data_IF_678355975448
#
_entry.id   IF_678355975448
#
_cell.length_a   1.000
_cell.length_b   1.000
_cell.length_c   1.000
_cell.angle_alpha   90.00
_cell.angle_beta   90.00
_cell.angle_gamma   90.00
#
_symmetry.space_group_name_H-M   'P 1'
#
loop_
_entity.id
_entity.type
_entity.pdbx_description
1 polymer ?
#
# COMPACT_ATOMS: atom_id res chain seq x y z
N UNK A 1 16.60 -24.09 -27.18
CA UNK A 1 15.78 -22.62 -27.28
C UNK A 1 16.10 -21.85 -26.33
N UNK A 2 16.45 -21.18 -25.32
CA UNK A 2 16.78 -20.00 -24.80
C UNK A 2 17.59 -19.09 -25.26
N UNK A 3 18.57 -19.94 -25.89
CA UNK A 3 19.61 -19.19 -27.24
C UNK A 3 19.03 -18.73 -28.38
N UNK A 4 18.54 -19.48 -28.85
CA UNK A 4 18.35 -19.79 -30.56
C UNK A 4 16.81 -19.38 -30.82
N UNK A 5 15.79 -19.42 -29.74
CA UNK A 5 14.61 -19.08 -30.05
C UNK A 5 13.77 -17.79 -29.60
N UNK A 6 12.91 -17.15 -30.52
CA UNK A 6 12.56 -15.73 -30.23
C UNK A 6 11.21 -16.07 -29.57
N UNK A 7 11.06 -14.82 -28.73
CA UNK A 7 10.11 -14.31 -27.96
C UNK A 7 8.94 -13.42 -29.03
N UNK A 8 9.37 -12.64 -29.76
CA UNK A 8 8.67 -11.77 -30.53
C UNK A 8 7.85 -10.70 -29.93
N UNK A 9 8.70 -9.96 -28.65
CA UNK A 9 8.27 -9.07 -28.30
C UNK A 9 7.69 -8.04 -28.40
N UNK A 10 7.88 -7.72 -29.80
CA UNK A 10 7.39 -6.37 -30.11
C UNK A 10 5.74 -6.68 -30.31
N UNK A 11 5.28 -8.17 -30.63
CA UNK A 11 4.09 -8.66 -31.16
C UNK A 11 3.23 -8.11 -29.97
N UNK A 12 3.27 -8.68 -28.73
CA UNK A 12 2.41 -9.28 -27.67
C UNK A 12 3.37 -8.29 -26.31
N UNK A 13 4.10 -7.59 -26.02
CA UNK A 13 4.42 -6.78 -25.09
C UNK A 13 3.58 -5.42 -24.93
N UNK A 14 2.21 -5.33 -24.13
CA UNK A 14 1.53 -4.06 -24.02
C UNK A 14 0.43 -4.25 -25.08
N UNK A 15 0.43 -5.28 -25.07
CA UNK A 15 -1.48 -5.71 -25.57
C UNK A 15 -1.99 -7.00 -24.97
N UNK A 16 -3.12 -7.69 -25.51
CA UNK A 16 -4.13 -8.53 -24.71
C UNK A 16 -3.25 -9.84 -25.28
N UNK A 17 -2.66 -10.12 -26.14
CA UNK A 17 -1.94 -11.37 -27.17
C UNK A 17 -1.17 -12.25 -25.97
N UNK A 18 -1.52 -13.35 -26.30
CA UNK A 18 -0.65 -14.75 -25.12
C UNK A 18 0.19 -14.93 -26.30
N UNK A 19 1.55 -14.87 -26.45
CA UNK A 19 2.50 -15.11 -27.18
C UNK A 19 3.28 -16.84 -26.43
N UNK A 20 2.84 -17.61 -27.19
CA UNK A 20 3.12 -18.99 -27.20
C UNK A 20 4.60 -19.23 -27.30
N UNK A 21 5.55 -18.69 -27.93
CA UNK A 21 6.66 -18.81 -28.14
C UNK A 21 7.49 -18.18 -26.09
N UNK A 22 7.16 -17.16 -26.24
CA UNK A 22 7.00 -15.91 -25.10
C UNK A 22 7.07 -17.45 -23.61
N UNK A 23 5.79 -17.69 -23.89
CA UNK A 23 5.75 -18.76 -22.25
C UNK A 23 6.43 -19.91 -22.48
N UNK A 24 6.71 -20.74 -24.03
CA UNK A 24 7.67 -21.76 -23.87
C UNK A 24 9.29 -21.22 -23.21
N UNK A 25 9.56 -20.04 -23.37
CA UNK A 25 10.85 -19.85 -22.97
C UNK A 25 10.89 -19.18 -21.55
N UNK A 26 9.61 -18.94 -20.68
CA UNK A 26 9.56 -18.94 -19.85
C UNK A 26 9.74 -20.18 -18.89
N UNK A 27 8.87 -20.84 -19.35
CA UNK A 27 9.08 -22.63 -18.73
C UNK A 27 10.16 -22.93 -19.11
N UNK A 28 10.94 -22.99 -20.02
CA UNK A 28 12.50 -23.28 -20.41
C UNK A 28 13.48 -22.95 -19.28
N UNK A 29 13.23 -21.19 -19.22
CA UNK A 29 13.99 -20.89 -18.00
C UNK A 29 13.53 -21.25 -16.50
N UNK A 30 12.12 -21.38 -16.18
CA UNK A 30 11.90 -22.10 -14.72
C UNK A 30 12.50 -23.67 -15.07
N UNK A 31 12.33 -24.19 -16.14
CA UNK A 31 13.15 -25.76 -15.51
C UNK A 31 14.48 -25.63 -15.72
N UNK A 32 15.24 -25.01 -16.45
CA UNK A 32 16.57 -24.59 -16.56
C UNK A 32 17.04 -24.41 -14.98
N UNK A 33 16.19 -23.08 -13.91
CA UNK A 33 16.60 -22.15 -12.97
C UNK A 33 16.48 -23.84 -11.94
N UNK A 34 15.49 -24.77 -11.68
CA UNK A 34 15.14 -25.74 -11.02
C UNK A 34 16.29 -26.52 -11.40
N UNK A 35 16.67 -27.37 -12.72
CA UNK A 35 17.54 -28.08 -12.89
C UNK A 35 18.86 -27.77 -12.39
N UNK A 36 19.19 -27.03 -12.84
CA UNK A 36 20.79 -26.07 -13.28
C UNK A 36 21.05 -24.55 -12.93
N UNK A 37 20.50 -24.42 -11.70
CA UNK A 37 20.84 -22.84 -11.36
C UNK A 37 22.03 -21.95 -12.03
N UNK A 38 22.99 -22.60 -11.97
CA UNK A 38 24.21 -22.11 -12.44
C UNK A 38 24.28 -21.35 -13.88
N UNK A 39 24.00 -22.11 -14.62
CA UNK A 39 23.52 -22.26 -15.84
C UNK A 39 22.68 -21.16 -16.30
N UNK A 40 21.73 -20.78 -15.65
CA UNK A 40 21.17 -19.70 -15.50
C UNK A 40 21.63 -18.25 -15.11
N UNK A 41 22.83 -18.34 -13.82
CA UNK A 41 23.16 -17.42 -13.56
C UNK A 41 24.29 -16.73 -14.49
N UNK A 42 24.86 -17.82 -15.60
CA UNK A 42 26.04 -18.09 -17.33
C UNK A 42 25.43 -16.74 -17.77
N UNK A 43 24.44 -16.83 -18.70
CA UNK A 43 23.43 -16.42 -19.07
C UNK A 43 23.66 -14.49 -19.48
N UNK A 44 23.96 -14.63 -20.89
CA UNK A 44 24.54 -13.21 -21.43
C UNK A 44 23.63 -12.35 -21.09
N UNK A 45 23.54 -10.85 -21.01
CA UNK A 45 22.75 -9.65 -21.52
C UNK A 45 21.95 -9.74 -22.08
N UNK A 46 22.17 -10.53 -23.87
CA UNK A 46 21.40 -10.21 -24.96
C UNK A 46 20.11 -11.60 -24.45
N UNK A 47 20.33 -12.15 -24.53
CA UNK A 47 19.53 -13.75 -23.30
C UNK A 47 18.32 -12.94 -22.81
N UNK A 48 19.09 -12.42 -21.90
CA UNK A 48 17.91 -11.63 -20.38
C UNK A 48 17.28 -10.63 -21.29
N UNK A 49 17.87 -9.90 -22.22
CA UNK A 49 17.13 -8.80 -22.89
C UNK A 49 15.91 -9.47 -23.63
N UNK A 50 16.38 -10.36 -24.35
CA UNK A 50 14.93 -11.18 -25.05
C UNK A 50 14.38 -11.68 -23.87
N UNK A 51 14.37 -12.34 -22.98
CA UNK A 51 13.31 -13.21 -22.25
C UNK A 51 13.06 -12.14 -20.70
N UNK A 52 13.13 -10.94 -20.31
CA UNK A 52 12.83 -10.60 -19.28
C UNK A 52 11.32 -10.40 -19.25
N UNK A 53 10.54 -9.67 -20.03
CA UNK A 53 9.43 -9.07 -20.65
C UNK A 53 8.97 -9.79 -20.06
N UNK A 54 9.07 -11.75 -20.73
CA UNK A 54 8.06 -12.79 -20.06
C UNK A 54 8.03 -13.09 -18.72
N UNK A 55 9.25 -13.36 -18.51
CA UNK A 55 9.30 -13.28 -16.76
C UNK A 55 8.87 -12.15 -16.06
N UNK A 56 8.60 -10.80 -16.81
CA UNK A 56 7.84 -9.86 -15.89
C UNK A 56 6.19 -10.08 -16.44
N UNK A 57 6.18 -10.23 -16.94
CA UNK A 57 4.58 -10.73 -18.05
C UNK A 57 3.73 -11.71 -17.39
N UNK A 58 3.91 -12.63 -17.56
CA UNK A 58 3.66 -14.12 -17.45
C UNK A 58 2.89 -14.35 -15.88
N UNK A 59 1.51 -14.58 -16.67
CA UNK A 59 0.09 -14.86 -15.73
C UNK A 59 0.52 -16.35 -15.30
N UNK A 60 -0.13 -16.72 -14.32
CA UNK A 60 -0.37 -17.92 -14.10
C UNK A 60 -2.28 -17.97 -14.05
N UNK A 61 -2.30 -19.41 -14.75
CA UNK A 61 -3.90 -19.34 -15.03
C UNK A 61 -4.58 -19.26 -13.65
N UNK A 62 -5.92 -18.65 -14.03
CA UNK A 62 -6.60 -18.24 -13.11
C UNK A 62 -7.28 -18.99 -11.99
N UNK A 63 -6.59 -20.60 -12.05
CA UNK A 63 -7.14 -21.78 -11.52
C UNK A 63 -6.02 -21.69 -10.11
N UNK A 64 -5.07 -21.31 -9.97
CA UNK A 64 -3.77 -20.86 -9.33
C UNK A 64 -3.82 -20.12 -8.07
N UNK A 65 -5.10 -19.31 -7.67
CA UNK A 65 -6.11 -18.47 -6.99
C UNK A 65 -6.38 -19.89 -6.25
N UNK A 66 -5.47 -20.77 -5.35
CA UNK A 66 -6.14 -20.87 -3.84
C UNK A 66 -6.06 -19.68 -3.66
N UNK A 67 -7.51 -19.27 -2.96
CA UNK A 67 -7.97 -18.34 -2.08
C UNK A 67 -7.00 -18.37 -0.66
N UNK A 68 -5.91 -17.85 -0.77
CA UNK A 68 -5.69 -17.13 0.28
C UNK A 68 -6.09 -16.01 -0.15
N UNK A 69 -7.20 -16.11 0.39
CA UNK A 69 -8.42 -14.81 0.79
C UNK A 69 -7.88 -13.77 1.35
N UNK A 70 -7.38 -12.32 0.02
CA UNK A 70 -6.41 -11.56 0.51
C UNK A 70 -6.79 -11.31 2.05
N UNK A 71 -7.74 -11.24 2.77
CA UNK A 71 -8.10 -11.54 4.14
C UNK A 71 -7.52 -12.63 5.04
N UNK A 72 -7.29 -13.58 4.63
CA UNK A 72 -6.30 -14.59 5.38
C UNK A 72 -4.77 -14.50 5.04
N UNK A 73 -4.28 -13.41 4.31
CA UNK A 73 -2.98 -12.36 4.15
C UNK A 73 -2.73 -11.64 5.26
N UNK A 74 -4.17 -11.27 6.04
CA UNK A 74 -3.71 -10.51 7.23
C UNK A 74 -3.77 -11.11 8.47
N UNK A 75 -4.82 -12.21 8.15
CA UNK A 75 -5.46 -12.69 9.60
C UNK A 75 -5.17 -14.00 10.74
N UNK A 76 -3.84 -14.18 9.93
CA UNK A 76 -2.56 -15.10 10.69
C UNK A 76 -0.92 -14.55 11.02
N UNK A 77 -0.66 -14.20 12.31
CA UNK A 77 0.01 -13.69 12.87
C UNK A 77 1.28 -15.03 13.04
N UNK A 78 1.77 -15.14 11.61
CA UNK A 78 3.10 -15.50 11.50
C UNK A 78 3.22 -15.84 10.03
N UNK A 79 3.65 -14.58 9.38
CA UNK A 79 4.28 -14.63 7.53
C UNK A 79 5.12 -15.65 7.16
N UNK A 80 6.08 -15.69 8.34
CA UNK A 80 6.59 -16.83 7.79
C UNK A 80 6.32 -18.25 6.97
N UNK A 81 5.14 -18.35 7.69
CA UNK A 81 4.58 -20.30 6.98
C UNK A 81 3.48 -20.10 6.10
N UNK A 82 2.94 -19.36 5.42
CA UNK A 82 2.29 -19.35 3.99
C UNK A 82 3.23 -19.98 2.68
N UNK A 83 2.61 -21.19 2.34
CA UNK A 83 4.05 -21.15 1.29
C UNK A 83 3.37 -20.06 0.19
N UNK A 84 4.77 -19.76 -0.32
CA UNK A 84 4.52 -18.80 -1.30
C UNK A 84 4.53 -19.55 -2.48
N UNK A 85 3.40 -19.64 -3.24
CA UNK A 85 2.81 -20.23 -4.70
C UNK A 85 4.49 -19.95 -5.03
N UNK A 86 5.11 -21.89 -5.39
CA UNK A 86 6.58 -21.62 -5.56
C UNK A 86 6.95 -21.12 -7.35
N UNK A 87 5.82 -20.91 -7.49
CA UNK A 87 6.39 -20.16 -8.77
C UNK A 87 6.24 -18.30 -8.51
N UNK A 88 5.79 -18.05 -7.79
CA UNK A 88 6.15 -16.44 -6.97
C UNK A 88 7.79 -16.38 -6.85
N UNK A 89 8.22 -17.66 -6.29
CA UNK A 89 9.78 -17.95 -5.97
C UNK A 89 10.24 -18.07 -7.08
N UNK A 90 10.25 -18.45 -7.96
CA UNK A 90 10.91 -18.59 -9.18
C UNK A 90 11.12 -17.30 -10.26
N UNK A 91 9.66 -16.86 -10.29
CA UNK A 91 9.81 -15.77 -10.80
C UNK A 91 11.05 -14.57 -10.70
N UNK A 92 10.29 -14.22 -9.58
CA UNK A 92 11.10 -13.57 -8.37
C UNK A 92 12.80 -13.78 -8.38
N UNK A 93 13.00 -15.04 -8.28
CA UNK A 93 14.29 -14.99 -8.67
C UNK A 93 15.30 -15.14 -10.19
N UNK A 94 14.22 -15.35 -11.16
CA UNK A 94 14.67 -14.80 -12.82
C UNK A 94 14.96 -13.16 -12.40
N UNK A 95 13.53 -12.55 -12.25
CA UNK A 95 13.80 -11.38 -12.25
C UNK A 95 14.77 -10.72 -11.57
N UNK A 96 15.60 -11.41 -10.79
CA UNK A 96 16.60 -10.90 -9.69
C UNK A 96 18.12 -11.08 -10.61
N UNK A 97 17.67 -12.06 -11.12
CA UNK A 97 18.91 -12.16 -12.12
C UNK A 97 18.94 -11.72 -13.50
N UNK A 98 17.77 -11.09 -14.05
CA UNK A 98 17.85 -10.66 -15.30
C UNK A 98 17.60 -9.13 -14.79
N UNK A 99 17.34 -8.81 -14.40
CA UNK A 99 17.26 -7.07 -13.79
C UNK A 99 18.67 -6.54 -14.04
N UNK A 100 19.94 -7.07 -13.55
CA UNK A 100 20.87 -6.06 -13.39
C UNK A 100 21.48 -6.53 -14.91
N UNK A 101 20.90 -7.11 -15.76
CA UNK A 101 21.83 -7.57 -17.13
C UNK A 101 20.40 -7.00 -18.35
N UNK A 102 19.40 -6.71 -18.04
CA UNK A 102 18.87 -6.04 -19.09
C UNK A 102 17.35 -5.35 -18.49
N UNK A 103 17.98 -4.39 -17.30
CA UNK A 103 17.41 -3.27 -16.50
C UNK A 103 16.56 -2.19 -17.86
N UNK A 104 16.86 -1.80 -18.87
CA UNK A 104 16.08 -1.05 -19.84
C UNK A 104 15.28 -1.28 -20.32
N UNK A 105 15.55 -2.42 -20.98
CA UNK A 105 14.26 -3.66 -21.24
C UNK A 105 13.47 -3.81 -20.04
N UNK A 106 13.29 -4.26 -19.00
CA UNK A 106 12.24 -5.06 -17.99
C UNK A 106 11.68 -3.38 -17.63
N UNK A 107 12.36 -2.05 -17.62
CA UNK A 107 11.30 -1.07 -17.20
C UNK A 107 10.63 -0.25 -18.12
N UNK A 108 11.00 -1.09 -19.96
CA UNK A 108 10.55 -0.40 -21.11
C UNK A 108 9.18 -1.33 -21.29
N UNK A 109 9.36 -2.55 -20.72
CA UNK A 109 8.14 -4.04 -20.52
C UNK A 109 7.13 -3.35 -19.95
N UNK A 110 7.67 -2.66 -18.75
CA UNK A 110 6.87 -2.49 -17.34
C UNK A 110 6.06 -1.51 -17.74
N UNK A 111 6.49 0.15 -18.26
CA UNK A 111 6.34 1.12 -18.75
C UNK A 111 5.01 1.08 -19.94
N UNK A 112 5.07 -0.44 -20.80
CA UNK A 112 4.12 -0.36 -21.59
C UNK A 112 2.90 -1.11 -21.53
N UNK A 113 3.32 -2.10 -20.23
CA UNK A 113 1.87 -3.01 -19.85
C UNK A 113 1.28 -1.86 -18.68
N UNK A 114 2.01 -0.74 -18.09
CA UNK A 114 1.23 0.46 -17.08
C UNK A 114 0.44 1.21 -18.62
N UNK A 115 0.81 1.29 -19.90
CA UNK A 115 0.26 1.99 -20.83
C UNK A 115 -1.26 1.07 -21.20
N UNK A 116 -1.15 0.09 -21.76
CA UNK A 116 -1.75 -1.14 -22.12
C UNK A 116 -2.90 -1.22 -20.61
N UNK A 117 -2.68 -0.94 -19.19
CA UNK A 117 -3.52 -1.39 -18.61
C UNK A 117 -4.64 0.06 -18.18
N UNK A 118 -3.85 1.20 -18.26
CA UNK A 118 -4.17 2.41 -17.99
C UNK A 118 -5.36 2.70 -19.17
N UNK A 119 -4.96 2.14 -20.52
CA UNK A 119 -6.28 2.22 -21.37
C UNK A 119 -7.23 1.39 -21.45
N UNK A 120 -7.44 0.53 -20.78
CA UNK A 120 -8.20 -0.45 -20.50
C UNK A 120 -8.74 -0.21 -18.98
N UNK A 121 -9.95 -0.92 -18.64
CA UNK A 121 -10.32 -0.91 -17.31
C UNK A 121 -10.34 -2.08 -16.12
N UNK A 122 -8.56 -2.77 -16.52
CA UNK A 122 -8.38 -3.77 -15.26
C UNK A 122 -7.45 -2.52 -14.72
N UNK A 123 -6.98 -3.61 -13.55
CA UNK A 123 -6.11 -3.17 -11.81
C UNK A 123 -4.75 -3.49 -12.56
N UNK A 124 -4.05 -2.46 -11.53
CA UNK A 124 -2.39 -2.58 -12.38
C UNK A 124 -1.50 -3.18 -11.38
N UNK A 125 -1.45 -4.74 -11.31
CA UNK A 125 -1.41 -5.34 -10.00
C UNK A 125 0.56 -6.12 -10.50
N UNK A 126 1.19 -5.40 -11.88
CA UNK A 126 2.32 -5.05 -12.20
C UNK A 126 3.18 -4.96 -11.29
N UNK A 127 2.93 -4.03 -10.93
CA UNK A 127 3.99 -2.97 -9.50
C UNK A 127 4.38 -4.10 -8.32
N UNK A 128 3.53 -4.94 -7.71
CA UNK A 128 3.81 -5.96 -6.97
C UNK A 128 4.32 -6.97 -7.20
N UNK A 129 4.83 -6.88 -8.51
CA UNK A 129 6.28 -7.90 -8.84
C UNK A 129 7.35 -7.36 -8.95
N UNK A 130 7.49 -5.94 -9.03
CA UNK A 130 9.26 -5.61 -9.10
C UNK A 130 9.40 -5.13 -7.94
N UNK A 131 8.53 -4.57 -6.33
CA UNK A 131 9.27 -4.42 -5.24
C UNK A 131 10.60 -4.37 -4.67
N UNK A 132 10.67 -6.07 -5.38
CA UNK A 132 12.12 -6.63 -4.70
C UNK A 132 13.10 -5.89 -4.92
N UNK A 133 13.01 -5.44 -6.63
CA UNK A 133 13.78 -5.03 -8.09
C UNK A 133 14.07 -3.78 -7.56
N UNK A 134 13.32 -2.82 -6.61
CA UNK A 134 13.43 -1.61 -6.90
C UNK A 134 14.73 -0.86 -6.81
N UNK A 135 14.79 0.39 -7.42
CA UNK A 135 16.33 1.48 -7.72
C UNK A 135 15.36 2.57 -7.36
N UNK A 136 16.69 3.44 -7.90
CA UNK A 136 16.33 5.17 -8.28
C UNK A 136 16.00 5.27 -9.77
N UNK A 137 16.35 3.83 -10.32
CA UNK A 137 16.15 4.40 -12.16
C UNK A 137 14.61 3.60 -12.24
N UNK A 138 14.05 2.76 -11.69
CA UNK A 138 12.71 2.45 -11.52
C UNK A 138 11.79 3.53 -11.05
N UNK A 139 12.02 3.94 -9.91
CA UNK A 139 12.18 5.19 -9.20
C UNK A 139 11.68 6.46 -10.14
N UNK A 140 12.70 7.02 -10.59
CA UNK A 140 12.94 7.63 -12.16
C UNK A 140 12.01 7.53 -13.08
N UNK A 141 11.56 6.23 -13.83
CA UNK A 141 10.84 6.29 -14.94
C UNK A 141 9.50 6.04 -14.41
N UNK A 142 9.10 5.77 -13.32
CA UNK A 142 8.16 5.65 -12.66
C UNK A 142 7.38 7.53 -12.88
N UNK A 143 8.25 8.04 -11.56
CA UNK A 143 7.92 9.46 -11.53
C UNK A 143 8.00 10.11 -13.26
N UNK A 144 8.64 10.00 -14.12
CA UNK A 144 8.53 10.22 -15.20
C UNK A 144 7.02 10.13 -16.13
N UNK A 145 6.56 8.83 -15.63
CA UNK A 145 5.22 8.46 -15.89
C UNK A 145 4.21 9.20 -15.61
N UNK A 146 4.10 9.42 -14.56
CA UNK A 146 3.49 10.44 -13.50
C UNK A 146 3.43 12.14 -13.99
N UNK A 147 4.73 12.36 -14.54
CA UNK A 147 4.64 13.55 -15.31
C UNK A 147 4.30 13.94 -16.51
N UNK A 148 4.07 12.90 -17.24
CA UNK A 148 4.24 13.40 -18.93
C UNK A 148 3.20 12.82 -19.65
N UNK A 149 2.68 11.72 -18.74
CA UNK A 149 1.61 11.09 -19.22
C UNK A 149 -0.36 11.55 -18.46
N UNK A 150 -1.26 11.29 -19.45
CA UNK A 150 -2.64 11.27 -18.40
C UNK A 150 -3.17 10.26 -18.14
N UNK A 151 -2.71 9.67 -17.32
CA UNK A 151 -2.80 8.70 -16.69
C UNK A 151 -4.06 8.58 -16.09
N UNK A 152 -5.12 7.38 -15.87
CA UNK A 152 -6.05 7.67 -14.82
C UNK A 152 -6.14 7.39 -13.47
N UNK A 153 -6.92 7.85 -12.74
CA UNK A 153 -6.73 8.09 -11.18
C UNK A 153 -6.06 7.05 -10.59
N UNK A 154 -6.72 5.96 -10.91
CA UNK A 154 -6.08 4.63 -9.74
C UNK A 154 -5.10 4.48 -10.30
N UNK A 155 -4.82 4.24 -11.50
CA UNK A 155 -3.13 4.00 -11.86
C UNK A 155 -2.13 5.10 -11.65
N UNK A 156 -2.62 6.41 -11.22
CA UNK A 156 -1.74 7.31 -10.62
C UNK A 156 -2.17 6.88 -9.07
N UNK A 157 -3.03 6.44 -8.70
CA UNK A 157 -2.78 6.06 -6.96
C UNK A 157 -1.73 4.49 -6.96
N UNK A 158 -1.83 3.75 -8.08
CA UNK A 158 -1.07 2.54 -7.84
C UNK A 158 0.30 2.97 -7.90
N UNK A 159 0.71 4.22 -8.44
CA UNK A 159 2.17 4.04 -8.61
C UNK A 159 2.68 5.43 -7.69
N UNK A 160 2.13 6.27 -7.19
CA UNK A 160 2.48 6.81 -5.88
C UNK A 160 2.40 5.69 -4.87
N UNK A 161 1.58 5.09 -4.19
CA UNK A 161 1.86 3.95 -3.65
C UNK A 161 3.17 3.33 -3.64
N UNK A 162 3.28 2.99 -4.96
CA UNK A 162 4.29 2.13 -5.10
C UNK A 162 5.99 2.55 -4.48
N UNK A 163 6.05 4.48 -5.37
CA UNK A 163 6.87 5.33 -4.67
C UNK A 163 7.29 5.85 -3.67
N UNK A 164 5.86 6.21 -3.18
CA UNK A 164 6.29 6.13 -1.34
C UNK A 164 6.75 5.19 -0.27
N UNK A 165 6.23 3.98 -1.17
CA UNK A 165 6.85 2.84 0.21
C UNK A 165 7.75 2.67 -0.16
N UNK A 166 8.62 2.85 -1.29
CA UNK A 166 9.77 3.20 -1.14
C UNK A 166 10.71 4.10 -1.19
N UNK A 167 9.92 5.34 -0.41
CA UNK A 167 10.52 6.39 -0.12
C UNK A 167 11.33 7.58 -0.86
N UNK A 168 10.98 7.32 -2.22
CA UNK A 168 11.17 7.77 -3.26
C UNK A 168 10.82 10.07 -3.16
N UNK A 169 11.90 10.65 -2.90
CA UNK A 169 11.07 12.24 -2.27
C UNK A 169 10.47 12.57 -3.60
N UNK A 170 11.13 13.07 -4.29
CA UNK A 170 10.08 13.35 -5.41
C UNK A 170 8.96 13.29 -5.78
N UNK A 171 8.58 12.18 -5.38
CA UNK A 171 7.17 11.81 -5.50
C UNK A 171 6.34 12.49 -4.56
N UNK A 172 6.57 12.62 -3.28
CA UNK A 172 5.85 13.27 -1.94
C UNK A 172 5.81 14.75 -2.73
N UNK A 173 6.56 15.66 -3.23
CA UNK A 173 6.21 16.91 -3.80
C UNK A 173 5.11 16.69 -4.72
N UNK A 174 5.11 15.90 -5.74
CA UNK A 174 4.29 15.54 -6.87
C UNK A 174 3.17 15.41 -6.59
N UNK A 175 2.85 14.71 -5.53
CA UNK A 175 1.46 14.07 -4.60
C UNK A 175 1.11 15.38 -4.03
N UNK A 176 2.08 16.11 -3.30
CA UNK A 176 1.29 17.42 -2.52
C UNK A 176 0.86 18.29 -3.48
N UNK A 177 1.17 18.63 -4.43
CA UNK A 177 1.10 19.31 -5.87
C UNK A 177 -0.37 19.05 -6.51
N UNK A 178 -0.85 18.00 -6.37
CA UNK A 178 -2.27 17.56 -6.79
C UNK A 178 -3.11 17.75 -6.05
N UNK A 179 -3.27 17.86 -4.45
CA UNK A 179 -3.76 18.56 -3.16
C UNK A 179 -4.54 19.26 -4.08
N UNK A 180 -3.67 20.80 -4.64
CA UNK A 180 -4.40 21.81 -4.96
C UNK A 180 -5.42 21.61 -5.84
N UNK A 181 -5.69 20.76 -6.12
CA UNK A 181 -6.53 20.43 -7.29
C UNK A 181 -8.33 19.43 -6.58
N UNK A 182 -7.73 19.59 -5.19
CA UNK A 182 -9.00 19.16 -4.93
C UNK A 182 -10.80 19.75 -4.89
N UNK A 183 -10.66 20.78 -5.47
CA UNK A 183 -12.02 21.30 -5.94
C UNK A 183 -12.16 21.97 -6.91
N UNK A 184 -11.29 21.16 -8.41
CA UNK A 184 -11.49 21.44 -9.20
C UNK A 184 -12.64 20.40 -9.78
N UNK A 185 -13.14 21.45 -10.90
CA UNK A 185 -14.42 20.61 -11.98
C UNK A 185 -14.26 19.60 -12.44
N UNK A 186 -13.41 19.29 -13.11
CA UNK A 186 -12.56 18.28 -13.78
C UNK A 186 -12.20 16.53 -12.58
N UNK A 187 -13.44 16.20 -12.56
CA UNK A 187 -13.77 14.71 -12.07
C UNK A 187 -12.48 13.56 -11.77
N UNK A 188 -12.02 13.81 -13.27
CA UNK A 188 -10.64 12.77 -13.29
C UNK A 188 -9.33 13.56 -12.42
N UNK A 189 -9.50 14.70 -12.63
CA UNK A 189 -7.91 15.88 -11.83
C UNK A 189 -8.80 15.44 -10.52
N UNK A 190 -10.00 16.20 -10.01
CA UNK A 190 -10.60 15.85 -8.47
C UNK A 190 -10.29 14.14 -7.95
N UNK A 191 -10.09 13.10 -9.01
CA UNK A 191 -9.89 11.89 -8.07
C UNK A 191 -8.42 12.01 -8.27
N UNK A 192 -7.55 12.10 -9.34
CA UNK A 192 -6.34 12.27 -8.79
C UNK A 192 -5.87 12.62 -7.48
N UNK A 193 -6.17 13.91 -7.15
CA UNK A 193 -6.38 14.67 -5.49
C UNK A 193 -6.57 13.54 -4.43
N UNK A 194 -7.28 12.74 -5.01
CA UNK A 194 -7.71 12.05 -3.62
C UNK A 194 -6.93 10.85 -3.39
N UNK A 195 -6.86 10.69 -4.69
CA UNK A 195 -5.29 9.43 -4.67
C UNK A 195 -4.05 9.67 -3.93
N UNK A 196 -3.94 10.73 -4.34
CA UNK A 196 -2.55 12.20 -3.45
C UNK A 196 -2.61 12.03 -2.39
N UNK A 197 -4.05 12.22 -1.57
CA UNK A 197 -4.28 12.80 -0.44
C UNK A 197 -4.30 11.19 0.36
N UNK A 198 -5.02 10.61 -0.27
CA UNK A 198 -4.98 8.88 0.74
C UNK A 198 -3.80 8.19 0.61
N UNK A 199 -2.78 8.06 -0.82
CA UNK A 199 -1.42 7.53 -0.37
C UNK A 199 -0.70 8.20 0.26
N UNK A 200 -0.52 9.78 0.69
CA UNK A 200 0.10 10.84 1.38
C UNK A 200 -0.05 9.83 2.92
N UNK A 201 -1.28 9.94 3.37
CA UNK A 201 -1.68 9.42 4.63
C UNK A 201 -1.61 8.38 5.00
N UNK A 202 -1.33 7.41 3.97
CA UNK A 202 -0.73 5.83 4.01
C UNK A 202 0.84 5.94 4.53
N UNK A 203 1.35 6.68 3.59
CA UNK A 203 3.14 6.40 3.70
C UNK A 203 4.24 7.47 4.14
N UNK A 204 3.17 9.17 4.27
CA UNK A 204 4.00 10.33 4.86
C UNK A 204 2.89 11.21 5.86
N UNK A 205 2.22 10.75 6.87
CA UNK A 205 1.28 11.41 7.19
C UNK A 205 2.07 12.70 8.08
N UNK A 206 3.27 12.40 8.62
CA UNK A 206 4.00 13.67 9.45
C UNK A 206 3.57 14.90 8.52
N UNK A 207 4.15 14.99 7.48
CA UNK A 207 4.55 15.98 6.83
C UNK A 207 3.61 16.48 5.87
N UNK A 208 2.61 15.70 6.05
CA UNK A 208 0.98 15.94 4.95
C UNK A 208 -0.11 16.53 5.43
N UNK A 209 -0.56 15.91 6.97
CA UNK A 209 -1.43 15.95 7.64
C UNK A 209 -2.39 17.43 7.72
N UNK A 210 -1.15 18.70 7.71
CA UNK A 210 -1.96 19.79 8.04
C UNK A 210 -2.12 20.50 6.93
N UNK A 211 -1.69 20.18 5.37
CA UNK A 211 -2.21 20.44 4.51
C UNK A 211 -3.37 19.94 3.97
N UNK A 212 -3.31 18.32 4.45
CA UNK A 212 -4.88 17.74 4.40
C UNK A 212 -5.72 17.89 5.31
N UNK A 213 -5.50 18.38 6.83
CA UNK A 213 -6.56 18.78 7.53
C UNK A 213 -7.22 19.96 7.21
N UNK A 214 -6.23 20.95 6.56
CA UNK A 214 -6.83 22.23 6.50
C UNK A 214 -7.89 21.64 4.90
N UNK A 215 -7.60 21.43 4.00
CA UNK A 215 -8.25 20.67 3.01
C UNK A 215 -9.54 19.94 3.44
N UNK A 216 -9.63 19.11 4.62
CA UNK A 216 -10.95 18.05 4.70
C UNK A 216 -11.76 19.20 5.79
N UNK A 217 -11.57 20.40 6.32
CA UNK A 217 -12.05 21.11 7.18
C UNK A 217 -13.12 22.36 5.84
N UNK A 218 -12.32 22.46 4.92
CA UNK A 218 -13.27 23.55 3.95
C UNK A 218 -14.14 22.20 2.85
N UNK A 219 -13.47 21.04 2.52
CA UNK A 219 -14.31 20.28 1.26
C UNK A 219 -14.33 19.15 2.37
N UNK A 220 -15.42 18.85 2.69
CA UNK A 220 -15.78 17.97 3.59
C UNK A 220 -16.47 16.65 2.31
N UNK A 221 -16.19 16.74 1.53
CA UNK A 221 -17.30 15.59 0.23
C UNK A 221 -15.75 15.01 -0.15
N UNK A 222 -15.01 15.81 -0.22
CA UNK A 222 -13.43 15.18 -0.60
C UNK A 222 -12.93 14.56 0.48
N UNK A 223 -12.87 15.24 1.91
CA UNK A 223 -12.66 14.78 3.17
C UNK A 223 -12.92 13.48 3.25
N UNK A 224 -14.29 12.89 2.80
CA UNK A 224 -15.49 11.27 2.94
C UNK A 224 -14.87 10.88 2.15
N UNK A 225 -14.48 11.01 0.73
CA UNK A 225 -13.96 10.23 -0.10
C UNK A 225 -12.70 9.77 0.10
N UNK A 226 -11.79 10.45 1.04
CA UNK A 226 -10.73 10.20 0.94
C UNK A 226 -10.61 9.14 2.28
N UNK A 227 -11.26 9.20 3.24
CA UNK A 227 -11.30 8.25 4.52
C UNK A 227 -11.95 7.35 4.29
N UNK A 228 -12.83 7.48 3.38
CA UNK A 228 -13.72 5.60 2.93
C UNK A 228 -12.58 5.22 1.72
N UNK A 229 -11.55 5.56 0.77
CA UNK A 229 -11.12 4.88 0.26
C UNK A 229 -9.66 4.33 1.32
N UNK A 230 -9.26 5.16 2.19
CA UNK A 230 -8.17 4.73 3.42
C UNK A 230 -8.56 3.71 3.94
N UNK A 231 -9.90 3.88 4.39
CA UNK A 231 -10.54 2.57 5.54
C UNK A 231 -10.69 0.99 4.85
N UNK A 232 -11.21 1.60 3.15
CA UNK A 232 -11.01 0.10 2.55
C UNK A 232 -9.89 -0.20 2.32
N UNK A 233 -8.67 -0.09 2.02
CA UNK A 233 -7.19 -0.24 2.10
C UNK A 233 -6.92 -0.61 2.94
N UNK A 234 -6.71 -0.27 3.92
CA UNK A 234 -5.60 -0.70 5.10
C UNK A 234 -6.54 -1.35 6.40
N UNK A 235 -7.54 -1.83 5.71
CA UNK A 235 -8.73 -2.73 6.58
C UNK A 235 -7.57 -4.01 7.37
N UNK A 236 -7.73 -3.90 8.44
CA UNK A 236 -6.58 -4.83 8.89
C UNK A 236 -5.30 -4.84 9.26
N UNK A 237 -5.05 -3.50 9.19
CA UNK A 237 -3.27 -3.19 9.19
C UNK A 237 -3.26 -2.70 10.51
N UNK A 238 -2.40 -3.52 11.09
CA UNK A 238 -2.21 -2.95 12.84
C UNK A 238 -1.21 -1.47 12.94
N UNK A 239 -0.36 -1.84 12.07
CA UNK A 239 0.31 -0.38 11.84
C UNK A 239 0.68 0.40 10.81
N UNK A 240 -0.81 1.11 10.52
CA UNK A 240 -1.07 1.81 9.79
C UNK A 240 -1.24 3.50 10.71
N UNK A 241 -1.27 3.49 11.86
CA UNK A 241 -1.14 4.85 12.52
C UNK A 241 0.30 4.84 13.01
N UNK A 242 1.29 4.18 12.93
CA UNK A 242 2.63 4.14 13.56
C UNK A 242 3.24 5.35 12.85
N UNK A 243 3.11 5.84 11.76
CA UNK A 243 3.69 7.05 11.22
C UNK A 243 3.03 8.42 11.59
N UNK A 244 1.74 8.40 12.21
CA UNK A 244 1.07 9.59 12.85
C UNK A 244 1.63 9.91 13.96
N UNK A 245 1.80 11.46 14.01
CA UNK A 245 1.68 11.55 16.17
C UNK A 245 0.70 11.58 16.12
N UNK A 246 0.42 11.59 18.00
CA UNK A 246 -1.03 11.33 18.12
C UNK A 246 -1.84 12.74 18.36
N UNK A 247 -1.12 13.93 18.19
CA UNK A 247 -2.39 14.54 18.34
C UNK A 247 -3.08 14.60 17.20
N UNK A 248 -2.50 14.41 15.75
CA UNK A 248 -2.74 14.47 14.25
C UNK A 248 -4.30 13.45 14.49
N UNK A 249 -4.08 11.93 15.08
CA UNK A 249 -4.72 11.01 15.14
C UNK A 249 -6.08 11.98 16.33
N UNK A 250 -6.10 12.49 17.25
CA UNK A 250 -6.75 12.96 17.48
C UNK A 250 -7.62 14.19 16.99
N UNK A 251 -7.26 15.07 16.47
CA UNK A 251 -7.70 15.73 15.15
C UNK A 251 -8.65 14.90 13.85
N UNK A 252 -7.99 13.83 13.02
CA UNK A 252 -8.75 12.93 12.88
C UNK A 252 -9.73 12.42 13.28
N UNK A 253 -9.81 11.63 14.30
CA UNK A 253 -10.34 11.24 15.03
C UNK A 253 -11.62 12.26 15.22
N UNK A 254 -11.60 13.03 15.72
CA UNK A 254 -12.70 14.45 16.29
C UNK A 254 -13.22 14.87 14.81
N UNK A 255 -12.53 14.80 13.59
CA UNK A 255 -13.28 15.39 12.62
C UNK A 255 -14.01 14.43 12.11
N UNK A 256 -13.59 12.84 11.65
CA UNK A 256 -14.50 11.37 11.69
C UNK A 256 -15.85 11.39 12.02
N UNK A 257 -15.61 11.72 14.10
CA UNK A 257 -16.63 11.31 14.42
C UNK A 257 -17.80 12.60 14.05
N UNK A 258 -17.73 14.08 13.51
CA UNK A 258 -18.54 15.00 12.93
C UNK A 258 -19.12 14.38 11.62
N UNK A 259 -18.31 13.80 10.90
CA UNK A 259 -18.82 13.48 9.72
C UNK A 259 -19.45 11.48 9.88
N UNK A 260 -19.11 11.10 10.22
CA UNK A 260 -19.55 9.81 10.76
C UNK A 260 -19.64 9.82 12.47
N UNK A 261 -20.85 9.90 12.34
CA UNK A 261 -21.01 9.84 14.33
C UNK A 261 -21.21 8.37 14.52
N UNK A 262 -20.75 7.37 15.40
CA UNK A 262 -20.52 6.44 16.11
C UNK A 262 -22.32 6.17 16.07
N UNK A 263 -23.67 6.90 16.39
CA UNK A 263 -25.22 6.38 16.40
C UNK A 263 -25.26 6.05 15.00
N UNK A 264 -24.70 6.43 13.68
CA UNK A 264 -25.07 6.17 12.47
C UNK A 264 -25.04 4.77 12.36
N UNK A 265 -23.71 3.62 12.73
CA UNK A 265 -23.08 2.76 12.55
C UNK A 265 -23.96 1.41 12.54
N UNK A 266 -24.18 0.62 11.78
CA UNK A 266 -25.11 -0.52 11.57
C UNK A 266 -24.38 -1.63 12.45
N UNK A 267 -25.47 -1.66 13.54
CA UNK A 267 -24.84 -2.59 14.79
C UNK A 267 -25.53 -4.03 14.02
N UNK A 268 -24.06 -4.63 14.49
CA UNK A 268 -23.78 -6.48 14.61
C UNK A 268 -25.32 -6.89 15.11
N UNK A 269 -25.75 -7.34 14.16
CA UNK A 269 -27.02 -8.51 14.96
C UNK A 269 -26.35 -9.51 14.71
N UNK A 270 -26.49 -10.52 15.22
CA UNK A 270 -25.28 -11.61 15.38
C UNK A 270 -25.33 -12.56 14.46
N UNK A 271 -26.00 -13.13 13.47
CA UNK A 271 -25.94 -13.84 12.24
C UNK A 271 -24.90 -13.41 11.46
N UNK A 272 -24.19 -13.83 9.92
CA UNK A 272 -23.44 -13.73 8.96
C UNK A 272 -23.90 -12.67 8.39
N UNK A 273 -22.86 -11.32 8.40
CA UNK A 273 -23.16 -10.08 8.13
C UNK A 273 -22.13 -10.17 7.24
N UNK A 274 -22.15 -9.22 5.65
CA UNK A 274 -21.03 -8.78 5.04
C UNK A 274 -21.03 -7.46 5.31
N UNK A 275 -19.29 -7.04 5.33
CA UNK A 275 -18.64 -5.79 5.83
C UNK A 275 -19.19 -4.76 4.77
N UNK A 276 -19.79 -3.73 4.56
CA UNK A 276 -19.49 -2.37 4.01
C UNK A 276 -18.56 -1.83 3.86
N UNK A 277 -18.77 -0.95 2.70
CA UNK A 277 -17.49 0.01 3.12
C UNK A 277 -17.84 1.13 4.60
N UNK A 278 -18.94 1.38 4.87
CA UNK A 278 -19.11 2.42 5.96
C UNK A 278 -18.89 1.10 7.57
N UNK A 279 -19.11 -0.19 7.20
CA UNK A 279 -18.23 -0.52 8.51
C UNK A 279 -16.82 -0.77 8.81
N UNK A 280 -15.81 -0.17 7.19
CA UNK A 280 -14.79 -0.41 7.72
C UNK A 280 -14.19 1.37 8.31
N UNK A 281 -15.05 1.86 7.97
CA UNK A 281 -14.86 3.51 8.69
C UNK A 281 -15.40 3.30 9.90
N UNK A 282 -16.14 2.50 10.17
CA UNK A 282 -16.86 2.19 11.76
C UNK A 282 -15.40 1.71 12.42
N UNK A 283 -15.04 0.70 11.94
CA UNK A 283 -13.72 -0.27 12.46
C UNK A 283 -12.53 1.15 12.69
N UNK A 284 -12.07 1.53 11.00
CA UNK A 284 -10.76 2.49 11.39
C UNK A 284 -10.98 3.66 12.08
N UNK A 285 -11.89 4.27 12.52
CA UNK A 285 -12.25 5.44 13.32
C UNK A 285 -12.02 4.92 15.38
N UNK A 286 -12.19 3.30 15.03
CA UNK A 286 -12.26 2.07 16.50
C UNK A 286 -11.01 1.99 16.76
N UNK A 287 -10.20 2.23 15.64
CA UNK A 287 -8.89 1.65 15.50
C UNK A 287 -7.64 2.82 15.86
N UNK A 288 -7.82 4.20 15.63
CA UNK A 288 -7.41 5.03 16.28
C UNK A 288 -7.12 5.35 18.17
N UNK A 289 -8.36 4.64 18.56
CA UNK A 289 -8.50 5.14 19.33
C UNK A 289 -8.13 3.74 20.75
N UNK A 290 -8.03 2.67 19.63
CA UNK A 290 -7.84 1.16 20.26
C UNK A 290 -5.80 1.53 20.21
N UNK A 291 -5.54 2.08 19.26
CA UNK A 291 -3.89 2.35 19.12
C UNK A 291 -3.57 3.46 19.87
N UNK A 292 -4.42 4.52 20.15
CA UNK A 292 -3.82 5.53 21.24
C UNK A 292 -3.89 4.92 22.72
N UNK A 293 -4.52 3.88 22.74
CA UNK A 293 -4.73 3.42 23.94
C UNK A 293 -3.21 2.28 24.42
N UNK A 294 -3.38 1.50 23.38
CA UNK A 294 -1.69 0.60 23.42
C UNK A 294 -0.65 1.04 22.93
N UNK A 295 -0.74 2.67 22.42
CA UNK A 295 1.07 3.23 21.95
C UNK A 295 1.64 3.63 23.32
N UNK A 296 0.98 3.65 24.83
CA UNK A 296 1.84 3.86 26.20
C UNK A 296 2.51 4.78 26.34
N UNK A 297 2.11 6.33 25.32
CA UNK A 297 2.66 7.41 25.78
C UNK A 297 2.05 7.89 26.63
N UNK A 298 2.89 9.37 27.33
CA UNK A 298 2.43 10.43 28.12
C UNK A 298 1.14 11.24 26.86
N UNK A 299 1.50 11.44 25.86
CA UNK A 299 1.08 12.13 24.95
C UNK A 299 -0.34 11.49 24.42
N UNK A 300 -0.43 10.09 23.94
CA UNK A 300 -1.63 9.38 23.73
C UNK A 300 -2.29 9.50 24.86
N UNK A 301 -2.08 9.56 26.30
CA UNK A 301 -2.61 9.78 27.45
C UNK A 301 -3.52 11.05 27.24
N UNK A 302 -2.87 12.19 27.02
CA UNK A 302 -2.97 13.55 27.01
C UNK A 302 -4.19 13.80 25.60
N UNK A 303 -4.26 12.69 24.15
CA UNK A 303 -4.52 13.13 23.36
C UNK A 303 -5.64 12.96 23.47
N UNK A 304 -5.87 11.38 23.96
CA UNK A 304 -7.27 10.62 24.39
C UNK A 304 -8.08 11.55 25.42
N UNK A 305 -7.43 12.22 26.38
CA UNK A 305 -8.27 13.65 27.14
C UNK A 305 -8.86 14.65 26.43
N UNK A 306 -8.01 15.28 25.10
CA UNK A 306 -8.21 16.00 23.98
C UNK A 306 -9.37 15.82 23.39
N UNK A 307 -9.45 14.67 23.27
CA UNK A 307 -10.59 13.69 22.16
C UNK A 307 -12.61 14.09 23.39
N UNK A 308 -12.09 13.52 24.74
CA UNK A 308 -13.11 13.23 25.23
C UNK A 308 -13.46 14.95 25.19
N UNK A 309 -12.50 15.92 25.88
CA UNK A 309 -12.87 17.49 26.06
C UNK A 309 -13.95 17.95 24.47
N UNK A 310 -13.55 18.06 23.00
CA UNK A 310 -14.13 17.84 22.08
C UNK A 310 -15.28 17.17 21.64
N UNK A 311 -15.37 15.63 22.12
CA UNK A 311 -16.74 15.13 22.26
C UNK A 311 -16.96 14.54 23.42
N UNK A 312 -17.65 15.59 24.21
CA UNK A 312 -18.04 14.90 25.98
C UNK A 312 -19.40 14.03 25.54
N UNK A 313 -19.81 13.65 24.36
CA UNK A 313 -21.32 12.31 24.34
C UNK A 313 -20.34 10.91 24.56
N UNK A 314 -18.91 10.55 24.03
CA UNK A 314 -18.26 9.54 24.17
C UNK A 314 -17.64 9.27 25.14
N UNK A 315 -17.47 9.82 26.03
CA UNK A 315 -16.88 10.49 27.59
C UNK A 315 -17.12 8.41 28.43
N UNK A 316 -18.21 8.21 28.03
CA UNK A 316 -18.63 7.03 28.75
C UNK A 316 -17.98 5.84 27.96
N UNK A 317 -17.85 5.62 27.00
CA UNK A 317 -17.17 4.91 26.24
C UNK A 317 -15.64 4.64 26.02
N UNK A 318 -14.79 5.76 26.00
CA UNK A 318 -13.26 6.16 26.53
C UNK A 318 -12.66 6.16 27.98
N UNK A 319 -13.83 6.57 28.65
CA UNK A 319 -13.04 6.67 30.06
C UNK A 319 -12.40 5.22 30.10
N UNK A 320 -12.73 4.23 30.45
CA UNK A 320 -11.91 2.68 30.80
C UNK A 320 -11.08 2.85 29.90
N UNK A 321 -10.73 3.20 29.01
CA UNK A 321 -9.49 3.35 27.45
C UNK A 321 -8.66 4.06 28.00
N UNK A 322 -8.76 5.48 28.68
CA UNK A 322 -7.34 6.35 29.06
C UNK A 322 -7.52 5.62 30.42
N UNK A 323 -7.81 4.93 31.26
CA UNK A 323 -7.37 4.20 32.37
C UNK A 323 -6.38 3.31 32.29
N UNK A 324 -6.42 2.31 31.32
CA UNK A 324 -5.78 1.49 30.67
C UNK A 324 -4.48 2.35 29.60
N UNK A 325 -5.04 2.89 29.39
CA UNK A 325 -3.66 3.92 28.26
C UNK A 325 -2.58 4.38 29.62
N UNK A 326 -3.54 4.84 30.35
CA UNK A 326 -2.23 5.27 31.88
C UNK A 326 -1.52 4.27 32.40
N UNK A 327 -2.33 2.86 32.91
CA UNK A 327 -1.45 1.44 33.23
C UNK A 327 -0.42 1.31 32.02
N UNK A 328 -0.74 1.07 30.94
CA UNK A 328 0.28 0.72 29.71
C UNK A 328 1.51 2.10 29.70
N UNK A 329 0.85 3.15 29.87
CA UNK A 329 1.97 3.99 29.52
C UNK A 329 3.07 3.90 31.18
N UNK A 330 2.42 4.00 32.87
CA UNK A 330 3.53 3.88 33.81
C UNK A 330 4.00 2.44 33.43
N UNK A 331 3.25 1.40 32.87
CA UNK A 331 4.33 0.05 32.62
C UNK A 331 5.71 0.45 31.80
N UNK A 332 5.18 1.29 30.73
CA UNK A 332 6.05 1.03 29.56
C UNK A 332 7.36 1.72 29.97
N UNK A 333 7.18 3.00 30.75
CA UNK A 333 8.00 4.63 31.63
C UNK A 333 8.41 3.81 32.83
N UNK A 334 7.93 2.49 33.47
CA UNK A 334 8.99 2.55 34.51
C UNK A 334 10.06 2.21 34.45
N UNK A 335 11.40 2.72 35.72
CA UNK A 335 12.14 2.35 35.35
C UNK A 335 12.94 2.06 37.00
N UNK A 336 12.85 0.79 37.07
CA UNK A 336 13.49 -0.18 38.25
C UNK A 336 14.14 1.21 39.37
N UNK A 337 14.34 1.74 40.42
CA UNK A 337 14.59 2.51 41.14
C UNK A 337 16.55 1.98 41.71
N UNK A 338 17.42 2.64 41.79
CA UNK A 338 18.70 2.18 41.27
C UNK A 338 18.71 1.50 42.78
N UNK A 339 19.36 0.48 43.33
CA UNK A 339 19.58 -0.76 44.55
C UNK A 339 20.06 0.64 45.67
N UNK A 340 20.86 1.29 45.01
CA UNK A 340 21.48 2.74 46.41
C UNK A 340 20.04 3.27 46.40
N UNK A 341 18.95 3.52 46.19
CA UNK A 341 17.62 4.20 46.61
C UNK A 341 16.51 3.27 47.52
N UNK A 342 16.79 1.90 47.24
CA UNK A 342 16.25 1.08 47.71
C UNK A 342 16.98 0.73 49.55
N UNK A 343 17.77 1.16 49.68
CA UNK A 343 18.52 0.87 51.17
C UNK A 343 18.89 2.19 51.91
N UNK A 344 18.46 3.20 51.73
CA UNK A 344 18.06 4.22 52.69
C UNK A 344 16.76 4.48 52.99
#
# INVERSE_FOLDING_TARGET
YIIEGEPDNQEWVGTNIISFPAYAGYRALRLILEMEPESIRNLNSEIWIKWIPIVLLYEFGIYGQNIVDPEKLYLNRDDSNLPLNPEIVFRNMLLQMGYPRAKKQLVATLLAQIDYVNDQTHSLTILSRIGILYDDFIGKSLQDKLEKKNLRPDIVGNILEFLLSHNYELTKDYAKNLLKNHSSQNENVKLKSIQAAKTLLIFSPQNTWEIIRTIIQDDNEWGREIIKNIANEVRFNEGMFENYFEDELADLYIWESGQYPKDSDKKLTGGPKFLQSDDFISFWRDDIINYLEIKGTSDSVMVLRKIIRHLPEIRESIAYRIIRAQEITRIKSWKPPKPQVIYD
#
